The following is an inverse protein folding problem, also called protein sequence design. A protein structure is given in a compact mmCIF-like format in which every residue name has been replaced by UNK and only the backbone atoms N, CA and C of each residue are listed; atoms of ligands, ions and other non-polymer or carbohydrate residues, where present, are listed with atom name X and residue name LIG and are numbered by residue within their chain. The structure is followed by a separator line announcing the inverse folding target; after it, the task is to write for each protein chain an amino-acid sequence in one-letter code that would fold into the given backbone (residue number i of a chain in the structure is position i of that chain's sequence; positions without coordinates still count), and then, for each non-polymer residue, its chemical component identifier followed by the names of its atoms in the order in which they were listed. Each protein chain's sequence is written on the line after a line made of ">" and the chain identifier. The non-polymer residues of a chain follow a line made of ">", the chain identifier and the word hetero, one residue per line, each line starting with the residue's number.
data_IF_364621548262
#
_entry.id   IF_364621548262
#
_cell.length_a   1.000
_cell.length_b   1.000
_cell.length_c   1.000
_cell.angle_alpha   90.00
_cell.angle_beta   90.00
_cell.angle_gamma   90.00
#
_symmetry.space_group_name_H-M   'P 1'
#
loop_
_entity.id
_entity.type
_entity.pdbx_description
1 polymer ?
#
# COMPACT_ATOMS: atom_id res chain seq x y z
N UNK A 1 19.69 27.62 9.59
CA UNK A 1 18.85 27.32 10.06
C UNK A 1 19.26 25.46 10.33
N UNK A 2 19.20 24.84 11.50
CA UNK A 2 19.60 23.65 11.71
C UNK A 2 18.53 22.74 11.01
N UNK A 3 19.05 22.37 10.12
CA UNK A 3 18.31 21.19 8.84
C UNK A 3 17.88 19.78 9.75
N UNK A 4 17.14 19.29 9.37
CA UNK A 4 16.37 18.02 9.63
C UNK A 4 17.41 16.77 9.91
N UNK A 5 17.70 16.63 11.17
CA UNK A 5 18.63 15.79 11.60
C UNK A 5 18.36 13.91 12.13
N UNK A 6 16.77 14.08 12.90
CA UNK A 6 16.25 12.73 13.34
C UNK A 6 14.91 12.96 13.09
N UNK A 7 14.33 11.91 12.81
CA UNK A 7 13.00 11.11 12.39
C UNK A 7 12.50 10.19 12.92
N UNK A 8 11.32 10.41 13.83
CA UNK A 8 10.70 8.67 14.46
C UNK A 8 9.33 8.29 13.98
N UNK A 9 9.66 7.65 13.06
CA UNK A 9 8.69 6.73 11.99
C UNK A 9 8.00 6.00 13.55
N UNK A 10 6.31 6.43 13.44
CA UNK A 10 5.76 5.12 14.04
C UNK A 10 4.82 4.21 13.19
N UNK A 11 4.69 3.53 13.03
CA UNK A 11 4.16 1.96 12.40
C UNK A 11 3.62 1.02 12.86
N UNK A 12 2.19 0.37 13.10
CA UNK A 12 1.85 -0.33 13.95
C UNK A 12 2.59 -1.84 13.14
N UNK A 13 3.21 -2.39 12.42
CA UNK A 13 3.58 -3.24 11.60
C UNK A 13 5.23 -2.46 10.96
N UNK A 14 6.42 -3.36 10.78
CA UNK A 14 7.28 -3.56 9.97
C UNK A 14 7.40 -4.12 8.70
N UNK A 15 8.07 -4.66 8.11
CA UNK A 15 8.03 -5.30 6.51
C UNK A 15 8.55 -6.29 6.87
N UNK A 16 9.02 -6.92 7.89
CA UNK A 16 9.34 -8.42 8.66
C UNK A 16 7.61 -9.22 8.79
N UNK A 17 7.10 -8.44 9.52
CA UNK A 17 5.85 -8.42 10.39
C UNK A 17 5.16 -9.71 8.76
N UNK A 18 4.42 -10.69 9.34
CA UNK A 18 4.02 -12.05 8.44
C UNK A 18 2.59 -10.83 7.82
N UNK A 19 2.19 -10.20 8.50
CA UNK A 19 0.77 -9.47 7.66
C UNK A 19 1.41 -7.88 6.78
N UNK A 20 2.56 -8.09 6.46
CA UNK A 20 3.36 -6.57 6.07
C UNK A 20 2.94 -5.86 5.06
N UNK A 21 2.97 -4.54 4.39
CA UNK A 21 2.55 -4.71 2.96
C UNK A 21 2.94 -3.35 2.50
N UNK A 22 2.25 -2.77 1.56
CA UNK A 22 2.74 -0.97 1.19
C UNK A 22 2.98 -0.63 2.05
N UNK A 23 2.22 -0.34 3.16
CA UNK A 23 2.23 0.96 4.04
C UNK A 23 3.78 0.56 4.79
N UNK A 24 4.26 -0.49 4.66
CA UNK A 24 5.50 -0.87 5.87
C UNK A 24 6.12 -0.53 4.70
N UNK A 25 6.10 -0.88 3.61
CA UNK A 25 7.16 -0.69 2.29
C UNK A 25 7.60 0.58 2.24
N UNK A 26 6.24 1.05 1.95
CA UNK A 26 7.17 2.65 1.89
C UNK A 26 7.65 3.54 2.79
N UNK A 27 7.32 3.03 4.60
CA UNK A 27 7.98 3.80 5.12
C UNK A 27 9.52 3.03 5.47
N UNK A 28 9.59 2.05 5.43
CA UNK A 28 10.59 1.33 5.13
C UNK A 28 11.91 2.11 3.96
N UNK A 29 11.27 2.15 2.95
CA UNK A 29 11.94 2.80 1.57
C UNK A 29 12.37 4.66 1.93
N UNK A 30 11.19 5.22 2.02
CA UNK A 30 11.55 5.89 2.39
C UNK A 30 12.45 7.02 3.52
N UNK A 31 12.67 5.85 5.19
CA UNK A 31 13.41 5.75 6.03
C UNK A 31 14.60 5.13 5.40
N UNK A 32 15.22 4.58 4.18
CA UNK A 32 16.17 4.09 4.23
C UNK A 32 17.04 5.79 3.25
N UNK A 33 16.29 6.20 2.55
CA UNK A 33 16.69 6.86 1.98
C UNK A 33 16.85 8.25 2.51
N UNK A 34 15.83 8.56 3.66
CA UNK A 34 16.33 9.81 4.86
C UNK A 34 17.47 9.45 5.21
N UNK A 35 18.20 8.01 5.96
CA UNK A 35 19.31 7.43 6.11
C UNK A 35 20.72 7.75 5.45
N UNK A 36 19.91 7.86 3.89
CA UNK A 36 21.07 8.02 2.73
C UNK A 36 21.56 9.51 2.65
N UNK A 37 20.29 10.13 3.01
CA UNK A 37 20.34 11.52 3.01
C UNK A 37 21.03 11.84 4.01
N UNK A 38 21.77 11.55 5.18
CA UNK A 38 22.65 11.82 6.60
C UNK A 38 21.57 12.33 7.66
N UNK A 39 19.86 11.46 7.45
CA UNK A 39 19.54 11.85 8.67
C UNK A 39 18.76 10.78 9.78
N UNK A 40 18.96 10.29 10.79
CA UNK A 40 18.79 9.47 11.59
C UNK A 40 16.87 8.98 11.81
N UNK A 41 17.10 8.13 11.10
CA UNK A 41 15.80 7.43 11.20
C UNK A 41 15.17 6.01 12.41
N UNK A 42 14.13 6.66 13.01
CA UNK A 42 13.74 5.11 13.97
C UNK A 42 12.50 5.08 13.82
N UNK A 43 12.28 3.77 13.59
CA UNK A 43 10.65 3.48 13.47
C UNK A 43 10.48 2.57 14.75
N UNK A 44 9.51 2.88 15.38
CA UNK A 44 9.18 2.31 16.21
C UNK A 44 7.53 1.61 16.16
N UNK A 45 7.84 0.20 16.28
CA UNK A 45 6.60 -0.56 16.02
C UNK A 45 6.14 -2.11 16.46
N UNK A 46 5.05 -2.56 16.02
CA UNK A 46 4.85 -3.84 17.33
C UNK A 46 6.06 -4.84 16.99
N UNK A 47 6.04 -5.85 18.16
CA UNK A 47 6.68 -7.19 18.01
C UNK A 47 5.38 -8.22 17.37
N UNK A 48 6.70 -8.94 16.69
CA UNK A 48 5.92 -10.51 16.00
C UNK A 48 6.74 -11.69 16.39
N UNK A 49 6.24 -12.76 16.15
CA UNK A 49 7.16 -14.20 16.77
C UNK A 49 8.38 -14.65 16.08
N UNK A 50 9.46 -14.49 16.81
CA UNK A 50 10.81 -14.59 15.95
C UNK A 50 11.84 -13.06 15.96
N UNK A 51 10.72 -11.54 15.91
CA UNK A 51 11.40 -10.74 15.74
C UNK A 51 12.59 -10.16 17.06
N UNK A 52 13.51 -10.01 16.71
CA UNK A 52 14.59 -8.97 18.06
C UNK A 52 13.39 -7.65 18.62
N UNK A 53 14.17 -7.72 19.53
CA UNK A 53 13.56 -6.11 19.79
C UNK A 53 14.16 -4.70 19.45
N UNK A 54 15.27 -4.91 19.11
CA UNK A 54 15.96 -4.30 18.07
C UNK A 54 16.57 -4.58 16.94
N UNK A 55 16.79 -3.58 15.93
CA UNK A 55 17.51 -4.55 14.57
C UNK A 55 17.87 -2.99 13.95
N UNK A 56 18.48 -3.25 12.90
CA UNK A 56 19.01 -2.07 11.64
C UNK A 56 18.38 -2.47 10.27
N UNK A 57 17.62 -2.14 9.91
CA UNK A 57 16.95 -2.91 8.26
C UNK A 57 17.48 -1.59 7.22
N UNK A 58 18.65 -1.73 6.13
CA UNK A 58 18.95 -0.49 5.45
C UNK A 58 19.07 0.90 6.16
N UNK A 59 19.80 0.71 7.19
CA UNK A 59 20.40 1.75 8.23
C UNK A 59 19.37 2.40 9.15
N UNK A 60 18.19 2.30 8.85
CA UNK A 60 16.63 2.23 9.60
C UNK A 60 16.60 1.73 11.32
N UNK A 61 16.79 2.40 12.32
CA UNK A 61 16.56 1.57 13.52
C UNK A 61 15.26 1.11 13.85
N UNK A 62 15.29 0.22 14.39
CA UNK A 62 13.74 -0.33 14.58
C UNK A 62 13.58 -0.85 15.87
N UNK A 63 12.97 -0.53 16.83
CA UNK A 63 12.30 -0.48 17.63
C UNK A 63 10.78 -1.38 17.55
N UNK A 64 11.05 -2.41 18.32
CA UNK A 64 9.49 -3.48 18.70
C UNK A 64 9.06 -3.59 20.21
N UNK A 65 7.94 -2.92 20.57
CA UNK A 65 7.38 -3.40 21.75
C UNK A 65 5.95 -3.67 21.36
N UNK A 66 5.07 -3.98 22.34
CA UNK A 66 3.77 -4.16 22.37
C UNK A 66 3.29 -5.56 21.08
N UNK A 67 1.75 -5.90 21.06
CA UNK A 67 1.46 -6.51 20.00
C UNK A 67 0.54 -5.85 18.76
N UNK A 68 -0.34 -6.48 18.43
CA UNK A 68 -1.57 -5.58 17.28
C UNK A 68 -2.14 -4.47 18.03
N UNK A 69 -2.39 -4.34 19.53
CA UNK A 69 -3.29 -3.62 19.56
C UNK A 69 -2.53 -2.74 21.03
N UNK A 70 -2.14 -3.58 21.84
CA UNK A 70 -1.08 -2.72 22.76
C UNK A 70 0.31 -1.88 21.99
N UNK A 71 0.75 -1.84 20.75
CA UNK A 71 1.80 -1.03 20.20
C UNK A 71 1.40 -0.04 20.43
N UNK A 72 -0.12 0.98 20.25
CA UNK A 72 0.17 2.26 20.37
C UNK A 72 0.42 2.44 21.92
N UNK A 73 0.17 1.81 23.01
CA UNK A 73 0.05 2.14 24.73
C UNK A 73 1.81 2.28 24.47
N UNK A 74 2.23 1.34 24.05
CA UNK A 74 3.76 1.21 24.46
C UNK A 74 4.76 1.86 23.34
N UNK A 75 4.21 2.51 22.40
CA UNK A 75 4.86 4.08 21.30
C UNK A 75 4.85 5.01 22.32
N UNK A 76 3.50 4.85 23.20
CA UNK A 76 3.26 6.36 23.66
C UNK A 76 4.12 6.74 25.03
N UNK A 77 4.02 5.52 25.89
CA UNK A 77 5.01 5.65 26.99
C UNK A 77 6.73 5.58 26.71
N UNK A 78 7.27 4.96 25.67
CA UNK A 78 8.34 5.06 24.97
C UNK A 78 8.76 6.58 24.84
N UNK A 79 7.91 7.23 24.02
CA UNK A 79 8.29 8.84 23.44
C UNK A 79 7.80 9.22 24.79
N UNK A 80 6.98 9.45 25.78
CA UNK A 80 6.70 10.18 26.98
C UNK A 80 8.40 9.94 27.73
N UNK A 81 8.63 8.28 27.96
CA UNK A 81 10.11 7.96 29.19
C UNK A 81 11.00 8.85 28.32
N UNK A 82 11.36 8.69 26.74
CA UNK A 82 12.17 9.45 25.78
C UNK A 82 12.74 10.68 25.81
N UNK A 83 11.61 11.77 26.45
CA UNK A 83 11.18 12.77 26.95
C UNK A 83 12.06 13.25 28.13
N UNK A 84 12.07 11.96 28.83
CA UNK A 84 13.13 12.06 30.44
C UNK A 84 14.18 11.63 30.03
N UNK A 85 14.65 11.47 28.88
CA UNK A 85 16.10 10.39 28.69
C UNK A 85 15.77 8.82 29.16
N UNK A 86 14.96 8.18 28.89
CA UNK A 86 14.41 6.73 30.07
C UNK A 86 13.56 5.91 28.80
N UNK A 87 14.37 4.63 29.04
CA UNK A 87 13.03 3.72 28.34
C UNK A 87 13.92 3.13 26.63
N UNK A 88 13.10 2.52 25.84
CA UNK A 88 13.89 2.35 24.81
C UNK A 88 14.33 3.73 23.45
N UNK A 89 13.57 4.31 23.80
CA UNK A 89 13.74 5.79 22.88
C UNK A 89 14.54 6.54 23.19
N UNK A 90 15.22 6.43 24.59
CA UNK A 90 16.13 7.07 25.51
C UNK A 90 17.36 8.24 24.60
N UNK A 91 17.50 7.75 23.55
CA UNK A 91 19.06 8.17 22.58
C UNK A 91 18.01 9.09 21.73
N UNK A 92 17.04 8.76 21.49
CA UNK A 92 16.47 9.31 20.08
C UNK A 92 15.81 10.43 20.62
N UNK A 93 16.05 12.01 19.64
CA UNK A 93 15.66 13.04 19.61
C UNK A 93 15.03 13.49 18.33
N UNK A 94 13.51 13.09 17.78
CA UNK A 94 13.01 13.19 16.45
C UNK A 94 12.88 15.07 16.61
N UNK A 95 13.27 15.27 15.81
CA UNK A 95 12.95 16.74 15.08
C UNK A 95 11.74 17.09 14.89
N UNK A 96 11.15 15.59 14.19
CA UNK A 96 9.79 15.48 13.25
C UNK A 96 9.47 13.67 13.65
N UNK A 97 8.24 13.71 14.06
CA UNK A 97 7.42 12.44 14.14
C UNK A 97 6.15 12.16 12.91
N UNK A 98 6.31 10.97 12.56
CA UNK A 98 5.73 10.29 11.50
C UNK A 98 4.33 9.61 12.61
N UNK A 99 3.59 10.13 12.59
CA UNK A 99 2.43 9.14 13.16
C UNK A 99 1.42 8.43 11.90
N UNK A 100 2.07 7.14 11.84
CA UNK A 100 0.74 6.72 10.78
C UNK A 100 -0.05 5.73 10.96
N UNK A 101 -1.02 6.44 10.79
CA UNK A 101 -2.17 6.49 11.14
C UNK A 101 -2.73 5.12 10.01
N UNK A 102 -2.81 3.68 10.45
CA UNK A 102 -3.50 2.85 10.19
C UNK A 102 -4.31 2.32 10.77
N UNK A 103 -5.62 3.21 10.52
CA UNK A 103 -7.20 2.82 11.94
C UNK A 103 -6.74 4.03 12.42
N UNK A 104 -5.96 3.40 13.45
CA UNK A 104 -5.86 4.07 15.13
C UNK A 104 -4.56 4.80 14.86
N UNK A 105 -4.50 6.16 15.43
CA UNK A 105 -3.41 6.75 15.63
C UNK A 105 -2.40 6.53 16.60
N UNK A 106 -1.31 6.61 16.42
CA UNK A 106 -0.14 6.37 18.18
C UNK A 106 -0.39 7.96 19.13
N UNK A 107 -0.98 9.17 18.68
CA UNK A 107 -1.56 10.13 19.70
C UNK A 107 0.16 11.11 19.76
N UNK A 108 1.01 11.29 18.40
CA UNK A 108 2.55 11.57 18.67
C UNK A 108 2.01 13.13 19.10
N UNK A 109 1.34 13.11 18.32
CA UNK A 109 0.89 14.76 18.82
C UNK A 109 0.67 14.96 20.08
N UNK A 110 0.12 14.00 20.90
CA UNK A 110 0.36 14.74 22.54
C UNK A 110 1.83 15.03 23.17
N UNK A 111 2.82 14.74 22.53
CA UNK A 111 4.42 14.76 23.04
C UNK A 111 4.79 15.62 22.47
N UNK A 112 4.75 15.72 20.89
CA UNK A 112 5.33 17.16 20.05
C UNK A 112 4.42 17.82 19.88
N UNK A 113 3.24 18.08 19.85
CA UNK A 113 2.60 19.15 18.72
C UNK A 113 2.97 19.13 17.65
N UNK A 114 3.12 20.32 17.14
CA UNK A 114 3.45 20.69 15.86
C UNK A 114 3.68 20.04 14.68
N UNK A 115 5.28 19.33 15.48
CA UNK A 115 6.05 18.68 14.70
C UNK A 115 5.82 17.09 14.65
N UNK A 116 4.21 16.77 14.85
CA UNK A 116 3.85 15.62 14.50
C UNK A 116 3.30 15.95 12.85
N UNK A 117 3.99 14.98 11.78
CA UNK A 117 3.36 14.80 10.46
C UNK A 117 2.03 13.48 11.14
N UNK A 118 0.87 13.57 10.25
CA UNK A 118 0.00 12.65 10.28
C UNK A 118 0.18 11.38 8.85
N UNK A 119 0.60 10.39 8.86
CA UNK A 119 0.69 9.65 7.44
C UNK A 119 -0.83 8.90 7.22
N UNK A 120 -1.61 8.84 6.26
CA UNK A 120 -2.94 8.12 6.31
C UNK A 120 -2.54 7.75 5.21
N UNK A 121 -1.92 6.27 4.43
CA UNK A 121 -2.35 5.39 3.38
C UNK A 121 -4.03 5.73 2.97
N UNK A 122 -4.69 5.13 3.33
CA UNK A 122 -6.29 5.46 3.41
C UNK A 122 -7.24 5.21 4.29
N UNK A 123 -8.45 5.55 4.23
CA UNK A 123 -9.03 5.71 5.06
C UNK A 123 -9.85 3.95 5.23
N UNK A 124 -10.22 3.15 6.46
CA UNK A 124 -10.46 2.51 6.76
C UNK A 124 -11.61 1.82 6.98
N UNK A 125 -12.56 3.05 6.52
CA UNK A 125 -14.31 2.44 6.90
C UNK A 125 -15.23 1.21 6.34
N UNK A 126 -14.50 0.63 5.12
CA UNK A 126 -14.54 -0.70 4.20
C UNK A 126 -14.02 -1.64 5.37
N UNK A 127 -13.30 -1.48 6.16
CA UNK A 127 -12.15 -2.52 7.22
C UNK A 127 -12.70 -2.65 8.36
N UNK A 128 -13.22 -1.98 8.91
CA UNK A 128 -13.26 -1.40 10.09
C UNK A 128 -14.32 -2.66 10.82
N UNK A 129 -16.05 -2.90 9.87
CA UNK A 129 -16.78 -4.08 10.16
C UNK A 129 -16.28 -4.92 10.14
N UNK A 130 -14.87 -5.27 10.26
CA UNK A 130 -14.56 -6.80 10.15
C UNK A 130 -13.75 -6.97 11.40
N UNK A 131 -13.52 -5.79 12.49
CA UNK A 131 -13.49 -6.35 13.88
C UNK A 131 -14.61 -6.40 14.28
N UNK A 132 -15.71 -6.28 14.01
CA UNK A 132 -17.00 -6.26 14.69
C UNK A 132 -18.07 -4.94 14.94
N UNK A 133 -18.83 -4.94 15.42
CA UNK A 133 -20.18 -4.19 15.35
C UNK A 133 -19.80 -3.09 16.92
N UNK A 134 -18.75 -3.48 17.87
CA UNK A 134 -18.33 -1.96 18.53
C UNK A 134 -17.19 -1.70 18.29
N UNK A 135 -15.99 -2.77 18.33
CA UNK A 135 -15.11 -2.22 17.80
C UNK A 135 -14.59 -1.71 16.98
N UNK A 136 -15.65 -1.88 15.97
CA UNK A 136 -15.62 -1.41 14.51
C UNK A 136 -16.32 0.18 14.46
N UNK A 137 -17.39 0.09 15.18
CA UNK A 137 -17.87 1.76 15.28
C UNK A 137 -16.77 2.36 16.15
N UNK A 138 -16.68 2.60 17.36
CA UNK A 138 -15.42 2.70 17.62
C UNK A 138 -13.89 3.65 17.11
N UNK A 139 -13.39 2.05 16.58
CA UNK A 139 -12.24 2.21 15.86
C UNK A 139 -12.86 3.30 14.62
N UNK A 140 -13.82 3.52 14.06
CA UNK A 140 -14.60 4.34 12.83
C UNK A 140 -14.18 5.55 13.36
N UNK A 141 -14.98 5.57 14.73
CA UNK A 141 -15.39 7.32 15.57
C UNK A 141 -13.78 7.67 15.81
N UNK A 142 -12.64 7.13 16.43
CA UNK A 142 -11.59 7.36 16.47
C UNK A 142 -10.79 8.00 15.20
N UNK A 143 -10.94 7.06 13.95
CA UNK A 143 -10.33 7.39 12.74
C UNK A 143 -10.85 8.90 12.03
N UNK A 144 -11.89 8.39 12.24
CA UNK A 144 -13.08 9.37 11.49
C UNK A 144 -13.43 11.14 11.80
N UNK A 145 -13.16 10.89 13.22
CA UNK A 145 -13.68 12.50 14.12
C UNK A 145 -12.68 13.01 15.43
N UNK A 146 -12.47 11.68 15.80
CA UNK A 146 -11.54 12.37 17.11
C UNK A 146 -10.23 12.61 16.50
N UNK A 147 -9.38 11.53 15.82
CA UNK A 147 -8.03 12.07 15.45
C UNK A 147 -8.01 13.42 14.43
N UNK A 148 -8.89 13.75 13.10
CA UNK A 148 -9.06 14.85 12.89
C UNK A 148 -8.96 16.02 13.59
N UNK A 149 -9.11 16.06 14.56
CA UNK A 149 -10.16 16.81 15.71
C UNK A 149 -8.19 17.48 16.38
N UNK A 150 -8.07 16.24 16.80
CA UNK A 150 -6.59 16.57 18.04
C UNK A 150 -5.96 16.60 16.49
N UNK A 151 -5.70 16.31 15.96
CA UNK A 151 -4.52 16.60 14.73
C UNK A 151 -5.15 17.93 13.73
N UNK A 152 -6.44 18.47 13.91
CA UNK A 152 -6.34 20.10 13.36
C UNK A 152 -5.53 21.22 12.42
N UNK A 153 -3.93 21.00 13.14
CA UNK A 153 -2.95 22.10 13.12
C UNK A 153 -1.93 20.73 12.72
N UNK A 154 -1.88 20.21 12.58
CA UNK A 154 -1.00 18.97 12.34
C UNK A 154 -0.84 18.81 10.51
N UNK A 155 0.34 18.90 10.38
CA UNK A 155 0.63 18.23 8.52
C UNK A 155 0.10 17.40 8.70
N UNK A 156 -0.93 16.68 7.14
CA UNK A 156 -1.05 15.39 7.09
C UNK A 156 -0.04 14.99 5.54
N UNK A 157 -0.22 13.78 5.07
CA UNK A 157 0.35 13.17 4.23
C UNK A 157 -0.44 12.06 3.94
N UNK A 158 -0.48 12.12 2.98
CA UNK A 158 -1.15 10.44 2.20
C UNK A 158 -0.46 10.16 0.73
N UNK A 159 -0.79 9.36 -0.32
CA UNK A 159 0.01 8.70 -0.84
C UNK A 159 -0.80 8.60 -2.57
N UNK A 160 -1.87 9.13 -2.15
CA UNK A 160 -3.37 9.94 -3.59
C UNK A 160 -3.90 10.91 -3.41
N UNK A 161 -4.35 11.35 -4.53
CA UNK A 161 -5.04 12.33 -4.81
C UNK A 161 -6.92 12.24 -4.11
N UNK A 162 -7.29 10.87 -4.63
CA UNK A 162 -8.29 9.93 -3.73
C UNK A 162 -8.29 10.22 -2.30
N UNK A 163 -7.16 9.58 -1.59
CA UNK A 163 -7.16 9.62 -0.41
C UNK A 163 -7.01 10.98 0.54
N UNK A 164 -6.44 11.68 -0.41
CA UNK A 164 -6.78 13.12 0.31
C UNK A 164 -7.85 13.70 0.16
N UNK A 165 -8.91 13.61 -0.93
CA UNK A 165 -10.05 13.79 -0.80
C UNK A 165 -10.96 13.28 0.43
N UNK A 166 -10.54 11.86 0.63
CA UNK A 166 -11.07 11.15 1.58
C UNK A 166 -10.67 11.92 2.90
N UNK A 167 -9.75 12.54 3.13
CA UNK A 167 -9.35 13.27 4.39
C UNK A 167 -10.07 14.35 4.42
N UNK A 168 -10.34 15.24 3.81
CA UNK A 168 -10.87 16.26 3.33
C UNK A 168 -12.69 16.03 3.64
N UNK A 169 -13.06 15.04 3.25
CA UNK A 169 -14.64 14.74 3.56
C UNK A 169 -14.29 14.14 5.37
N UNK A 170 -13.31 14.07 5.86
CA UNK A 170 -13.32 13.92 7.04
C UNK A 170 -13.12 15.06 7.90
N UNK A 171 -13.27 16.44 7.21
CA UNK A 171 -12.70 17.80 8.04
C UNK A 171 -11.57 17.67 7.93
N UNK A 172 -10.57 17.35 7.91
CA UNK A 172 -9.17 17.51 7.23
C UNK A 172 -8.91 19.01 6.46
N UNK A 173 -8.45 20.21 6.60
CA UNK A 173 -8.17 20.94 6.23
C UNK A 173 -7.31 20.53 4.94
N UNK A 174 -8.05 20.85 3.57
CA UNK A 174 -6.89 20.80 2.29
C UNK A 174 -5.47 21.42 2.54
N UNK A 175 -5.08 22.39 2.42
CA UNK A 175 -4.34 23.31 2.37
C UNK A 175 -2.88 22.36 3.63
N UNK A 176 -3.48 21.64 4.47
CA UNK A 176 -2.32 21.17 5.36
C UNK A 176 -2.80 19.11 5.08
N UNK A 177 -2.69 19.17 3.20
CA UNK A 177 -2.80 17.66 3.10
C UNK A 177 -1.66 17.64 1.74
N UNK A 178 -0.57 16.97 1.97
CA UNK A 178 0.28 16.27 0.88
C UNK A 178 0.68 15.06 0.76
N UNK A 179 0.28 14.91 -1.07
CA UNK A 179 0.49 13.80 -1.67
C UNK A 179 1.74 13.51 -1.97
N UNK A 180 2.51 12.37 -1.27
CA UNK A 180 3.89 12.14 -1.57
C UNK A 180 3.66 10.55 -2.07
N UNK A 181 3.74 10.17 -2.94
CA UNK A 181 3.60 9.10 -3.71
C UNK A 181 4.44 7.81 -3.36
N UNK A 182 3.67 6.60 -3.38
CA UNK A 182 4.84 5.14 -3.57
C UNK A 182 5.81 5.82 -4.17
N UNK A 183 7.04 5.25 -4.22
CA UNK A 183 8.02 4.86 -5.42
C UNK A 183 7.69 3.53 -5.48
N UNK A 184 8.82 2.90 -6.27
CA UNK A 184 8.57 1.50 -7.17
C UNK A 184 10.13 0.84 -7.26
N UNK A 185 10.70 0.09 -6.83
CA UNK A 185 11.65 -1.01 -6.59
C UNK A 185 12.23 -0.85 -8.66
N UNK A 186 13.52 -1.12 -8.61
CA UNK A 186 13.43 -1.81 -10.13
C UNK A 186 13.29 -3.15 -10.40
N UNK A 187 12.46 -3.34 -11.03
CA UNK A 187 12.13 -5.04 -11.19
C UNK A 187 13.89 -5.62 -11.89
N UNK A 188 14.26 -6.77 -11.31
CA UNK A 188 15.37 -7.76 -11.32
C UNK A 188 15.70 -7.97 -13.00
N UNK A 189 16.57 -7.21 -13.38
CA UNK A 189 17.23 -7.77 -14.51
C UNK A 189 16.99 -9.44 -15.06
N UNK A 190 17.27 -10.04 -14.66
CA UNK A 190 16.87 -11.00 -14.79
C UNK A 190 15.49 -11.64 -15.05
N UNK A 191 14.51 -10.64 -14.88
CA UNK A 191 13.20 -11.15 -14.80
C UNK A 191 12.73 -10.65 -16.25
N UNK A 192 13.63 -9.66 -17.05
CA UNK A 192 13.13 -9.52 -18.25
C UNK A 192 13.40 -10.00 -19.68
N UNK A 193 14.20 -11.16 -19.44
CA UNK A 193 14.08 -12.31 -20.49
C UNK A 193 13.33 -12.93 -20.28
N UNK A 194 12.12 -13.24 -19.40
CA UNK A 194 11.18 -13.82 -19.42
C UNK A 194 9.84 -13.72 -20.46
N UNK A 195 9.78 -14.70 -21.30
CA UNK A 195 8.90 -14.41 -22.77
C UNK A 195 7.54 -14.29 -21.61
N UNK A 196 6.67 -13.72 -22.43
CA UNK A 196 5.16 -13.60 -22.33
C UNK A 196 4.73 -15.44 -22.34
N UNK A 197 3.59 -15.96 -21.33
CA UNK A 197 2.81 -16.84 -21.73
C UNK A 197 2.64 -17.33 -22.59
N UNK A 198 2.75 -18.24 -23.73
CA UNK A 198 1.96 -18.62 -24.82
C UNK A 198 0.49 -18.79 -25.11
N UNK A 199 -0.31 -18.96 -23.50
CA UNK A 199 -1.52 -18.74 -23.21
C UNK A 199 -1.72 -17.94 -22.58
N UNK A 200 -3.51 -17.41 -22.24
CA UNK A 200 -4.17 -16.29 -21.80
C UNK A 200 -3.80 -16.81 -20.43
N UNK A 201 -2.87 -15.70 -19.72
CA UNK A 201 -2.35 -16.14 -18.04
C UNK A 201 -2.38 -14.51 -17.64
N UNK A 202 -3.75 -15.13 -16.57
CA UNK A 202 -4.26 -13.69 -15.70
C UNK A 202 -3.25 -13.45 -14.26
N UNK A 203 -2.88 -12.27 -13.86
CA UNK A 203 -2.42 -12.29 -12.26
C UNK A 203 -3.36 -11.61 -11.77
N UNK A 204 -3.06 -11.83 -10.13
CA UNK A 204 -3.29 -11.13 -9.14
C UNK A 204 -2.46 -11.10 -8.32
N UNK A 205 -1.88 -10.11 -7.55
CA UNK A 205 -1.34 -9.52 -6.84
C UNK A 205 -1.32 -9.10 -5.54
N UNK A 206 -1.79 -9.57 -4.59
CA UNK A 206 -2.73 -9.04 -3.66
C UNK A 206 -2.11 -9.39 -2.64
N UNK A 207 -2.48 -8.78 -1.08
CA UNK A 207 -3.08 -9.72 0.19
C UNK A 207 -4.09 -10.34 -0.07
N UNK A 208 -4.46 -11.65 0.89
CA UNK A 208 -5.57 -12.46 0.50
C UNK A 208 -6.80 -12.53 2.04
N UNK A 209 -6.93 -10.56 1.86
CA UNK A 209 -8.46 -10.32 2.40
C UNK A 209 -9.27 -9.83 2.09
N UNK A 210 -10.65 -9.88 2.51
CA UNK A 210 -11.77 -9.46 2.14
C UNK A 210 -12.11 -8.30 1.06
N UNK A 211 -11.47 -7.51 1.32
CA UNK A 211 -11.39 -6.02 0.95
C UNK A 211 -10.72 -6.20 -0.53
N UNK A 212 -9.85 -6.84 -0.78
CA UNK A 212 -9.39 -7.28 -2.13
C UNK A 212 -10.20 -7.71 -3.50
N UNK A 213 -11.74 -8.58 -2.87
CA UNK A 213 -12.29 -9.23 -3.80
C UNK A 213 -11.78 -9.85 -4.75
N UNK A 214 -10.90 -10.96 -4.32
CA UNK A 214 -10.01 -12.13 -5.25
C UNK A 214 -10.96 -12.76 -6.11
N UNK A 215 -12.44 -13.02 -5.01
CA UNK A 215 -13.96 -13.60 -5.37
C UNK A 215 -14.03 -12.86 -7.03
N UNK A 216 -14.09 -11.81 -7.12
CA UNK A 216 -14.68 -10.92 -8.72
C UNK A 216 -13.55 -11.96 -9.85
N UNK A 217 -12.06 -11.60 -9.58
CA UNK A 217 -11.38 -12.01 -10.72
C UNK A 217 -11.52 -13.49 -11.09
N UNK A 218 -11.77 -14.98 -9.44
CA UNK A 218 -12.10 -15.74 -9.55
C UNK A 218 -13.13 -15.77 -10.85
N UNK A 219 -14.46 -15.20 -10.51
CA UNK A 219 -15.86 -15.45 -11.03
C UNK A 219 -15.60 -14.83 -12.49
N UNK A 220 -14.75 -13.72 -12.88
CA UNK A 220 -14.57 -13.47 -14.21
C UNK A 220 -13.90 -14.47 -14.82
N UNK A 221 -12.88 -15.37 -14.64
CA UNK A 221 -12.21 -16.20 -14.87
C UNK A 221 -13.30 -17.74 -15.56
N UNK A 222 -13.95 -17.85 -14.14
CA UNK A 222 -14.94 -19.15 -14.41
C UNK A 222 -16.31 -18.72 -15.67
N UNK A 223 -16.58 -16.74 -15.78
CA UNK A 223 -17.37 -17.07 -16.54
C UNK A 223 -16.63 -17.07 -17.85
N UNK A 224 -15.73 -16.45 -18.41
CA UNK A 224 -15.22 -16.34 -19.32
C UNK A 224 -14.94 -17.74 -20.08
N UNK A 225 -14.42 -18.73 -19.34
CA UNK A 225 -14.20 -20.29 -19.58
C UNK A 225 -15.92 -20.84 -20.40
N UNK A 226 -16.52 -20.09 -19.15
CA UNK A 226 -18.19 -20.70 -19.72
C UNK A 226 -18.84 -20.04 -20.98
N UNK A 227 -18.44 -18.99 -21.41
CA UNK A 227 -18.61 -18.20 -22.49
C UNK A 227 -18.13 -18.50 -23.48
N UNK A 228 -16.54 -18.36 -23.55
CA UNK A 228 -15.86 -18.60 -24.77
C UNK A 228 -14.22 -20.19 -24.54
N UNK A 229 -15.23 -20.87 -24.88
CA UNK A 229 -14.50 -22.05 -25.81
C UNK A 229 -13.72 -21.45 -26.32
N UNK A 230 -13.31 -20.35 -26.94
CA UNK A 230 -12.24 -19.82 -27.83
C UNK A 230 -10.89 -19.15 -27.05
N UNK A 231 -10.99 -19.38 -26.11
CA UNK A 231 -10.51 -18.38 -24.99
C UNK A 231 -9.03 -19.64 -24.93
N UNK A 232 -8.57 -20.77 -25.24
CA UNK A 232 -8.07 -22.25 -24.91
C UNK A 232 -6.84 -21.75 -23.77
N UNK A 233 -7.33 -22.58 -22.67
CA UNK A 233 -5.73 -22.49 -21.75
C UNK A 233 -5.75 -21.17 -20.53
N UNK A 234 -6.69 -20.38 -20.68
CA UNK A 234 -6.65 -19.36 -19.70
C UNK A 234 -6.87 -19.61 -18.29
N UNK A 235 -5.50 -19.33 -17.09
CA UNK A 235 -5.02 -19.42 -16.76
C UNK A 235 -4.90 -18.41 -15.44
N UNK A 236 -5.23 -18.28 -14.00
CA UNK A 236 -5.04 -17.19 -13.16
C UNK A 236 -4.40 -17.13 -12.04
N UNK A 237 -3.21 -16.73 -11.96
CA UNK A 237 -2.34 -16.47 -10.54
C UNK A 237 -2.17 -15.73 -9.91
N UNK A 238 -2.55 -16.50 -8.31
CA UNK A 238 -3.06 -15.76 -7.59
C UNK A 238 -1.98 -15.61 -6.14
N UNK A 239 -0.92 -14.27 -6.77
CA UNK A 239 0.25 -13.88 -5.80
C UNK A 239 -0.45 -13.28 -4.73
N UNK A 240 0.33 -14.11 -3.42
CA UNK A 240 0.13 -13.44 -2.29
C UNK A 240 -0.14 -14.06 -1.13
N UNK A 241 -0.22 -13.95 0.40
CA UNK A 241 -0.86 -14.37 1.40
C UNK A 241 -1.67 -13.79 1.99
N UNK A 242 -2.60 -14.37 2.95
CA UNK A 242 -3.49 -13.89 3.91
C UNK A 242 -4.45 -15.03 4.93
N UNK A 243 -4.95 -14.68 5.57
CA UNK A 243 -6.41 -15.80 5.98
C UNK A 243 -7.57 -15.74 5.39
N UNK A 244 -7.49 -15.22 4.26
CA UNK A 244 -9.04 -15.01 3.39
C UNK A 244 -8.23 -16.71 2.29
N UNK A 245 -7.11 -16.81 2.39
CA UNK A 245 -6.96 -18.39 1.32
C UNK A 245 -8.04 -18.84 1.26
N UNK A 246 -8.05 -19.75 2.36
CA UNK A 246 -8.94 -21.32 2.45
C UNK A 246 -10.57 -21.27 1.88
N UNK A 247 -10.86 -19.72 2.42
CA UNK A 247 -12.54 -19.38 1.56
C UNK A 247 -11.95 -18.77 0.09
N UNK A 248 -10.97 -18.42 -0.52
CA UNK A 248 -10.84 -18.57 -2.10
C UNK A 248 -10.38 -19.79 -2.72
N UNK A 249 -9.78 -20.66 -1.92
CA UNK A 249 -10.09 -22.29 -2.46
C UNK A 249 -11.27 -22.64 -2.60
N UNK A 250 -11.90 -22.55 -1.37
CA UNK A 250 -13.01 -23.16 -1.66
C UNK A 250 -13.98 -22.95 -2.68
N UNK A 251 -14.10 -21.55 -3.27
CA UNK A 251 -15.02 -20.66 -4.01
C UNK A 251 -14.50 -21.43 -5.29
N UNK A 252 -13.45 -21.70 -5.57
CA UNK A 252 -12.57 -21.89 -6.66
C UNK A 252 -13.12 -23.40 -7.34
N UNK A 253 -13.15 -24.13 -6.11
CA UNK A 253 -13.85 -25.52 -6.12
C UNK A 253 -15.39 -25.58 -6.31
N UNK A 254 -16.40 -24.49 -5.71
CA UNK A 254 -17.19 -24.18 -6.30
C UNK A 254 -17.78 -24.02 -7.52
N UNK A 255 -16.65 -23.08 -8.32
CA UNK A 255 -16.71 -22.26 -9.40
C UNK A 255 -16.23 -23.46 -10.79
N UNK A 256 -15.75 -25.01 -9.83
CA UNK A 256 -15.23 -25.79 -10.92
C UNK A 256 -14.00 -25.57 -11.13
N UNK A 257 -13.26 -24.41 -11.42
CA UNK A 257 -11.88 -23.85 -12.09
C UNK A 257 -10.83 -24.17 -11.44
N UNK A 258 -10.54 -25.24 -10.93
CA UNK A 258 -9.13 -25.37 -9.90
C UNK A 258 -8.17 -26.29 -11.16
N UNK A 259 -8.06 -26.08 -12.09
CA UNK A 259 -7.67 -26.87 -13.35
C UNK A 259 -6.53 -25.16 -13.74
N UNK A 260 -7.77 -24.19 -13.42
CA UNK A 260 -7.35 -22.87 -14.02
C UNK A 260 -6.88 -21.95 -12.84
N UNK A 261 -6.46 -22.22 -11.92
CA UNK A 261 -6.17 -21.33 -10.54
C UNK A 261 -4.67 -21.65 -10.11
N UNK A 262 -3.75 -20.99 -9.98
CA UNK A 262 -2.92 -21.34 -8.85
C UNK A 262 -2.52 -20.30 -7.81
N UNK A 263 -2.39 -20.95 -6.71
CA UNK A 263 -2.13 -19.85 -5.33
C UNK A 263 -0.70 -20.18 -5.36
N UNK A 264 0.02 -19.26 -5.61
CA UNK A 264 1.37 -19.11 -5.25
C UNK A 264 1.49 -18.69 -4.08
N UNK A 265 1.03 -18.05 -3.24
CA UNK A 265 1.63 -17.73 -2.06
C UNK A 265 1.95 -16.44 -2.07
N UNK A 266 2.42 -15.70 -0.44
CA UNK A 266 3.69 -15.16 -0.49
C UNK A 266 5.53 -15.69 -1.04
N UNK A 267 5.46 -14.95 -1.97
CA UNK A 267 6.45 -15.29 -2.91
C UNK A 267 7.69 -14.29 -2.69
N UNK A 268 8.94 -14.62 -3.33
CA UNK A 268 10.12 -13.71 -3.08
C UNK A 268 10.09 -12.58 -4.34
N UNK A 269 10.80 -11.85 -4.52
CA UNK A 269 11.26 -10.95 -5.61
C UNK A 269 10.96 -11.26 -6.89
N UNK A 270 11.89 -11.95 -6.94
CA UNK A 270 12.55 -12.25 -8.51
C UNK A 270 11.38 -13.57 -8.80
N UNK A 271 10.90 -14.25 -8.14
CA UNK A 271 9.64 -14.98 -8.34
C UNK A 271 8.35 -14.08 -8.98
N UNK A 272 7.76 -13.09 -7.90
CA UNK A 272 6.94 -12.23 -8.20
C UNK A 272 6.93 -11.47 -9.68
N UNK A 273 8.37 -11.22 -9.70
CA UNK A 273 8.54 -10.46 -11.21
C UNK A 273 8.65 -10.90 -12.43
N UNK A 274 8.88 -12.72 -12.03
CA UNK A 274 8.66 -13.80 -13.31
C UNK A 274 6.93 -13.52 -13.46
N UNK A 275 6.54 -14.01 -12.22
CA UNK A 275 4.80 -14.00 -12.91
C UNK A 275 4.33 -13.09 -13.49
N UNK A 276 4.50 -11.56 -12.89
CA UNK A 276 4.62 -10.47 -13.57
C UNK A 276 5.13 -10.37 -15.04
N UNK A 277 5.82 -10.48 -15.27
CA UNK A 277 6.94 -10.42 -16.74
C UNK A 277 5.59 -11.31 -17.74
N UNK A 278 5.59 -13.17 -17.49
CA UNK A 278 5.08 -14.07 -18.38
C UNK A 278 3.47 -13.48 -18.00
N UNK A 279 2.76 -12.91 -17.06
CA UNK A 279 1.63 -12.62 -17.60
C UNK A 279 0.80 -11.66 -18.16
N UNK A 280 -0.59 -11.66 -19.06
CA UNK A 280 -1.04 -11.05 -20.08
C UNK A 280 -1.96 -9.97 -19.40
N UNK A 281 -2.39 -9.69 -18.28
CA UNK A 281 -2.98 -8.90 -17.95
C UNK A 281 -2.95 -9.08 -16.19
N UNK A 282 -3.05 -7.92 -15.52
CA UNK A 282 -3.46 -7.92 -13.77
C UNK A 282 -4.76 -7.44 -13.70
N UNK A 283 -5.47 -7.91 -12.44
CA UNK A 283 -6.58 -7.85 -12.24
C UNK A 283 -6.36 -7.43 -10.86
N UNK A 284 -6.97 -6.30 -10.46
CA UNK A 284 -6.92 -5.60 -9.14
C UNK A 284 -8.41 -5.25 -8.98
N UNK A 285 -9.56 -6.02 -8.32
CA UNK A 285 -10.92 -5.77 -7.75
C UNK A 285 -10.67 -5.59 -6.97
N UNK A 286 -9.79 -4.83 -6.05
CA UNK A 286 -9.93 -4.01 -4.78
C UNK A 286 -11.39 -3.38 -4.31
N UNK A 287 -12.07 -3.25 -3.47
CA UNK A 287 -12.96 -2.95 -2.54
C UNK A 287 -12.53 -1.03 -2.56
N UNK A 288 -11.18 -1.18 -2.15
CA UNK A 288 -10.38 0.38 -1.34
C UNK A 288 -8.88 -0.47 -1.60
N UNK A 289 -8.22 0.81 -2.15
CA UNK A 289 -6.62 1.05 -2.32
C UNK A 289 -6.59 2.32 -1.87
N UNK A 290 -4.83 2.38 -1.25
CA UNK A 290 -4.39 3.50 -1.17
C UNK A 290 -3.71 4.67 -1.88
N UNK A 291 -3.52 3.65 -3.01
CA UNK A 291 -2.66 4.34 -4.26
C UNK A 291 -2.25 2.83 -5.32
N UNK A 292 -2.46 1.42 -4.98
CA UNK A 292 -2.16 0.40 -5.70
C UNK A 292 -0.86 0.10 -6.31
N UNK A 293 0.23 -0.58 -5.46
CA UNK A 293 1.32 -0.63 -6.11
C UNK A 293 1.48 -1.80 -6.56
N UNK A 294 0.67 -2.36 -6.62
CA UNK A 294 0.61 -3.56 -7.42
C UNK A 294 0.24 -3.38 -9.05
N UNK A 295 -0.15 -1.85 -8.99
CA UNK A 295 -0.56 -1.90 -10.95
C UNK A 295 0.91 -1.48 -11.34
N UNK A 296 1.41 -1.22 -10.88
CA UNK A 296 2.93 -0.14 -11.01
C UNK A 296 4.06 -1.01 -11.22
N UNK A 297 3.90 -1.98 -10.53
CA UNK A 297 4.62 -3.57 -9.80
C UNK A 297 4.47 -4.38 -11.37
N UNK A 298 3.20 -4.77 -11.95
CA UNK A 298 2.68 -4.79 -12.90
C UNK A 298 3.43 -4.13 -14.31
N UNK A 299 2.98 -2.85 -14.01
CA UNK A 299 3.27 -2.08 -15.10
C UNK A 299 4.93 -1.61 -15.61
N UNK A 300 5.77 -2.09 -14.59
CA UNK A 300 7.03 -2.03 -14.99
C UNK A 300 6.91 -2.92 -15.94
N UNK A 301 6.68 -4.13 -16.00
CA UNK A 301 6.42 -5.35 -16.93
C UNK A 301 5.55 -4.93 -18.65
N UNK A 302 4.87 -4.26 -18.67
CA UNK A 302 4.15 -3.83 -19.81
C UNK A 302 2.73 -4.65 -19.16
N UNK A 303 2.18 -5.27 -18.34
CA UNK A 303 1.00 -5.84 -18.04
C UNK A 303 -0.20 -4.11 -17.79
N UNK A 304 -0.90 -4.03 -18.09
CA UNK A 304 -2.01 -3.59 -18.21
C UNK A 304 -3.03 -4.25 -16.86
N UNK A 305 -3.39 -3.09 -16.31
CA UNK A 305 -4.15 -3.61 -14.89
C UNK A 305 -5.66 -2.94 -15.44
N UNK A 306 -6.66 -3.70 -15.00
CA UNK A 306 -8.34 -3.71 -14.79
C UNK A 306 -8.43 -3.60 -13.47
N UNK A 307 -9.15 -3.01 -12.95
CA UNK A 307 -9.58 -2.56 -11.52
C UNK A 307 -10.78 -1.81 -11.64
N UNK A 308 -11.13 -1.53 -10.39
CA UNK A 308 -12.43 -0.87 -10.08
C UNK A 308 -12.36 0.66 -9.72
N UNK A 309 -13.14 1.15 -10.27
CA UNK A 309 -12.69 2.92 -10.18
C UNK A 309 -13.12 3.28 -8.64
N UNK A 310 -14.35 2.72 -8.56
CA UNK A 310 -14.68 2.70 -6.73
C UNK A 310 -13.64 2.75 -5.79
N UNK A 311 -12.58 1.65 -5.71
CA UNK A 311 -11.24 1.56 -5.66
C UNK A 311 -10.67 2.69 -4.91
N UNK A 312 -11.05 3.94 -5.43
CA UNK A 312 -10.15 4.75 -5.46
C UNK A 312 -8.93 5.64 -5.34
N UNK A 313 -7.95 5.04 -4.97
CA UNK A 313 -6.31 5.06 -5.46
C UNK A 313 -6.06 4.28 -6.57
N UNK A 314 -6.88 3.39 -7.27
CA UNK A 314 -6.41 2.91 -8.26
C UNK A 314 -6.95 4.15 -9.96
N UNK A 315 -7.69 5.43 -9.35
CA UNK A 315 -7.54 6.77 -10.16
C UNK A 315 -6.82 7.04 -10.33
N UNK A 316 -5.81 6.80 -9.53
CA UNK A 316 -4.08 8.06 -9.28
C UNK A 316 -3.25 7.26 -10.32
N UNK A 317 -3.47 5.47 -9.93
CA UNK A 317 -2.24 4.95 -10.54
C UNK A 317 -2.36 4.59 -11.75
N UNK A 318 -4.08 4.21 -11.68
CA UNK A 318 -4.20 4.02 -13.55
C UNK A 318 -5.02 5.18 -14.13
N UNK A 319 -4.16 5.88 -15.69
CA UNK A 319 -4.60 6.61 -16.04
C UNK A 319 -5.94 5.74 -16.92
N UNK A 320 -7.35 5.91 -17.19
CA UNK A 320 -8.10 4.63 -17.76
C UNK A 320 -8.22 5.12 -19.34
N UNK A 321 -8.42 3.69 -19.68
CA UNK A 321 -8.11 3.96 -21.41
C UNK A 321 -6.60 4.11 -21.75
N UNK A 322 -5.50 4.44 -21.12
CA UNK A 322 -4.37 4.80 -20.97
C UNK A 322 -3.56 3.89 -20.85
N UNK A 323 -3.42 3.63 -19.74
CA UNK A 323 -2.58 2.81 -18.82
C UNK A 323 -3.00 1.42 -18.16
N UNK A 324 -3.93 1.28 -18.27
CA UNK A 324 -5.15 0.34 -17.60
C UNK A 324 -6.59 0.88 -17.97
N UNK A 325 -7.51 -0.16 -17.70
CA UNK A 325 -8.88 0.14 -17.55
C UNK A 325 -9.21 0.33 -16.15
N UNK A 326 -10.51 0.87 -15.83
CA UNK A 326 -11.35 1.74 -14.69
C UNK A 326 -12.20 0.75 -15.09
N UNK A 327 -13.39 -0.17 -13.77
CA UNK A 327 -14.20 -0.57 -14.38
C UNK A 327 -15.62 0.06 -13.07
N UNK A 328 -16.75 -0.04 -13.75
CA UNK A 328 -17.68 0.09 -12.61
C UNK A 328 -18.32 -0.88 -11.89
N UNK A 329 -18.51 -2.02 -12.57
CA UNK A 329 -19.27 -3.29 -12.23
C UNK A 329 -18.65 -4.43 -12.55
N UNK A 330 -19.23 -5.50 -12.21
CA UNK A 330 -18.39 -6.86 -12.34
C UNK A 330 -18.35 -7.33 -13.54
N UNK A 331 -19.57 -7.03 -14.54
CA UNK A 331 -19.94 -7.06 -15.88
C UNK A 331 -18.68 -6.83 -16.60
N UNK A 332 -18.76 -5.49 -16.17
CA UNK A 332 -17.51 -4.78 -17.16
C UNK A 332 -16.21 -5.35 -17.03
N UNK A 333 -15.95 -5.48 -15.90
CA UNK A 333 -14.95 -6.40 -15.05
C UNK A 333 -14.62 -7.77 -16.26
N UNK A 334 -15.58 -8.55 -16.35
CA UNK A 334 -15.25 -9.87 -17.35
C UNK A 334 -15.14 -9.19 -18.54
N UNK A 335 -15.73 -8.28 -19.49
CA UNK A 335 -16.01 -8.15 -20.47
C UNK A 335 -15.12 -6.81 -21.19
N UNK A 336 -14.25 -6.20 -20.29
CA UNK A 336 -12.59 -5.89 -20.30
C UNK A 336 -11.74 -6.70 -20.20
N UNK A 337 -11.48 -7.78 -19.76
CA UNK A 337 -10.83 -8.95 -19.26
C UNK A 337 -10.80 -9.56 -20.63
N UNK A 338 -12.52 -9.49 -21.18
CA UNK A 338 -12.27 -10.81 -22.59
C UNK A 338 -11.46 -9.89 -23.55
N UNK A 339 -11.87 -8.43 -23.78
CA UNK A 339 -11.45 -7.71 -24.67
C UNK A 339 -9.49 -8.00 -24.74
N UNK A 340 -9.12 -7.31 -23.52
CA UNK A 340 -7.35 -7.78 -23.56
C UNK A 340 -7.42 -8.71 -23.83
N UNK A 341 -7.72 -9.72 -23.17
CA UNK A 341 -7.41 -11.44 -23.77
C UNK A 341 -7.28 -11.63 -25.38
N UNK A 342 -8.39 -11.19 -25.68
CA UNK A 342 -8.62 -11.28 -27.58
C UNK A 342 -7.93 -10.25 -28.30
N UNK A 343 -7.79 -9.35 -28.05
CA UNK A 343 -6.90 -7.77 -28.35
C UNK A 343 -5.57 -7.91 -28.01
N UNK A 344 -4.37 -8.32 -28.69
CA UNK A 344 -3.27 -8.37 -28.65
C UNK A 344 -2.80 -7.22 -28.74
N UNK A 345 -3.06 -6.14 -29.96
CA UNK A 345 -2.92 -4.90 -30.26
C UNK A 345 -3.18 -3.84 -28.61
N UNK A 346 -4.57 -3.68 -28.61
CA UNK A 346 -4.72 -2.96 -27.44
C UNK A 346 -4.04 -3.12 -25.85
N UNK A 347 -3.79 -4.32 -25.85
CA UNK A 347 -3.27 -5.05 -24.54
C UNK A 347 -1.84 -4.53 -24.64
N UNK A 348 -0.90 -4.80 -25.78
CA UNK A 348 -0.08 -4.39 -25.91
C UNK A 348 0.72 -2.37 -25.80
N UNK A 349 -0.50 -1.85 -26.64
CA UNK A 349 -0.78 -0.58 -25.89
C UNK A 349 -0.92 0.33 -24.42
N UNK A 350 -1.66 -0.64 -24.13
CA UNK A 350 -2.18 -0.01 -22.85
C UNK A 350 -0.94 -0.04 -21.57
N UNK A 351 -0.08 -1.44 -21.79
CA UNK A 351 0.71 -1.91 -21.34
C UNK A 351 2.37 -1.29 -21.55
N UNK A 352 2.53 -0.90 -22.63
CA UNK A 352 3.67 -0.41 -23.10
C UNK A 352 3.37 1.18 -22.01
N UNK A 353 2.25 2.04 -22.25
CA UNK A 353 2.00 3.05 -21.73
C UNK A 353 2.12 3.27 -20.34
N UNK A 354 2.13 2.23 -19.46
CA UNK A 354 1.76 1.89 -18.25
C UNK A 354 3.35 1.65 -17.86
N UNK A 355 4.17 1.23 -18.60
CA UNK A 355 5.53 0.28 -18.26
C UNK A 355 6.34 2.35 -18.24
N UNK A 356 5.80 3.04 -19.37
CA UNK A 356 5.92 4.50 -19.69
C UNK A 356 5.97 4.98 -17.92
N UNK A 357 4.94 5.17 -17.75
CA UNK A 357 4.64 5.76 -16.70
C UNK A 357 5.38 5.14 -15.40
N UNK A 358 5.37 3.89 -15.45
CA UNK A 358 6.16 3.28 -14.28
C UNK A 358 7.57 3.63 -13.59
N UNK A 359 7.99 4.40 -14.81
CA UNK A 359 9.29 5.02 -14.73
C UNK A 359 9.31 6.38 -14.00
N UNK A 360 7.81 6.91 -13.78
CA UNK A 360 7.92 8.42 -13.18
C UNK A 360 7.86 8.09 -11.41
N UNK A 361 7.98 6.60 -11.00
CA UNK A 361 7.73 7.13 -9.58
C UNK A 361 8.52 6.15 -9.35
N UNK A 362 9.99 6.70 -8.37
CA UNK A 362 11.16 6.06 -7.55
C UNK A 362 10.76 6.52 -6.23
N UNK A 363 11.82 5.37 -5.45
CA UNK A 363 11.62 5.59 -3.91
C UNK A 363 12.54 7.01 -3.59
N UNK A 364 13.37 7.35 -4.65
CA UNK A 364 14.42 8.73 -4.39
C UNK A 364 13.53 9.67 -4.50
N UNK A 365 12.41 10.38 -5.19
CA UNK A 365 11.23 11.09 -5.52
C UNK A 365 10.57 11.42 -4.25
N UNK A 366 10.31 9.75 -4.02
CA UNK A 366 9.18 9.92 -2.79
C UNK A 366 10.11 10.27 -1.53
N UNK A 367 11.39 10.14 -1.23
CA UNK A 367 11.63 10.18 0.06
C UNK A 367 12.10 11.87 0.15
N UNK A 368 12.66 12.56 -1.37
CA UNK A 368 12.62 13.76 -1.62
C UNK A 368 11.52 14.82 -1.23
N UNK A 369 10.59 14.16 -1.70
CA UNK A 369 9.07 15.22 -1.44
C UNK A 369 8.73 14.73 0.07
N UNK A 370 9.15 13.67 0.50
CA UNK A 370 9.19 13.82 2.15
C UNK A 370 10.01 14.33 2.51
N UNK A 371 11.31 14.14 2.47
CA UNK A 371 11.95 15.00 3.22
C UNK A 371 11.86 16.86 3.13
N UNK A 372 11.46 17.24 1.85
CA UNK A 372 11.06 18.48 1.55
C UNK A 372 9.63 19.07 2.88
N UNK A 373 8.99 18.22 3.04
CA UNK A 373 7.65 17.88 3.28
C UNK A 373 8.19 18.21 5.00
N UNK A 374 8.83 17.46 5.74
CA UNK A 374 9.44 17.17 6.79
C UNK A 374 10.47 18.11 7.61
N UNK A 375 11.12 19.34 6.36
CA UNK A 375 12.10 20.35 6.39
C UNK A 375 10.78 21.17 6.83
N UNK A 376 10.06 21.48 5.70
CA UNK A 376 8.86 22.25 5.83
C UNK A 376 7.87 22.20 7.54
N UNK A 377 7.61 21.27 8.12
CA UNK A 377 6.87 20.90 9.52
C UNK A 377 8.17 21.45 9.95
N UNK A 378 8.96 21.18 10.20
CA UNK A 378 10.68 22.15 11.24
C UNK A 378 10.55 23.35 11.13
N UNK A 379 10.16 23.69 9.93
CA UNK A 379 9.95 25.65 9.93
C UNK A 379 9.37 26.20 10.64
N UNK A 380 8.03 25.52 10.56
CA UNK A 380 6.68 25.61 11.31
C UNK A 380 4.99 26.07 10.26
N UNK A 381 5.74 25.58 8.60
CA UNK A 381 4.92 25.94 7.88
C UNK A 381 4.55 24.88 7.64
N UNK A 382 3.77 24.54 6.36
CA UNK A 382 2.88 23.55 5.60
C UNK A 382 3.06 23.10 4.33
N UNK A 383 2.95 22.56 3.93
CA UNK A 383 2.65 21.89 2.30
C UNK A 383 1.07 21.61 1.79
N UNK A 384 0.68 21.41 0.45
CA UNK A 384 -0.27 21.02 0.39
C UNK A 384 -0.53 20.23 -1.34
N UNK A 385 -1.13 19.84 -1.73
CA UNK A 385 -1.44 19.12 -2.79
C UNK A 385 0.15 18.28 -3.44
N UNK A 386 0.41 17.64 -4.49
CA UNK A 386 1.09 16.73 -4.80
C UNK A 386 2.37 17.32 -4.72
N UNK A 387 3.61 16.87 -4.07
CA UNK A 387 4.91 17.12 -3.66
C UNK A 387 6.01 16.05 -4.52
#
# INVERSE_FOLDING_TARGET
>A
MSGLRSVLLLCWRDTGHPQGGGSETYLQRIGAQLVASGIEVTLRTARYSGAPRHEVIDGVRISRAGGRYSVYVWALVAMALARLRLGPLRRVRPDVVVDTQNGLPFLARLLYGRRTVVLVHHCHREQWPVAGPVLGRLGWFVESTLSPRLNRRNQYVTVSLPSARDLVALGVDNRRIAVVRNGLDEAPAQTMSVPRAATPRVVVLSRLVPHKRIEDALEAVAELRRRNPGIPGLHLDVVGGGWWRQRLVDHVNRLGISDAVTFLGHVDDLTKHHVLQSSWVHLLPSRKEGWGLAVVEAAQHSVPTVGYRSSGGLSDSIIDGVTGILVDSHRELVDRLEELLRDPILRDQLGAKAQVRSGEFSWQQSAEAMRTLLETVLAGDRLSGVV
#
